data_IF_112941029110
#
_entry.id   IF_112941029110
#
_cell.length_a   1.000
_cell.length_b   1.000
_cell.length_c   1.000
_cell.angle_alpha   90.00
_cell.angle_beta   90.00
_cell.angle_gamma   90.00
#
_symmetry.space_group_name_H-M   'P 1'
#
loop_
_entity.id
_entity.type
_entity.pdbx_description
1 polymer ?
#
# COMPACT_ATOMS: atom_id res chain seq x y z
N UNK A 1 -13.74 77.23 25.89
CA UNK A 1 -12.83 76.99 24.84
C UNK A 1 -12.33 75.68 25.07
N UNK A 2 -13.23 74.39 24.40
CA UNK A 2 -12.95 73.16 24.40
C UNK A 2 -11.80 72.34 23.64
N UNK A 3 -10.86 71.95 24.14
CA UNK A 3 -9.98 71.21 23.44
C UNK A 3 -10.23 69.42 23.65
N UNK A 4 -11.34 69.09 22.61
CA UNK A 4 -11.03 67.55 22.73
C UNK A 4 -10.16 66.62 22.44
N UNK A 5 -9.66 65.63 23.65
CA UNK A 5 -8.66 64.92 23.47
C UNK A 5 -9.22 63.63 22.63
N UNK A 6 -8.82 63.69 21.62
CA UNK A 6 -8.79 61.89 20.43
C UNK A 6 -8.14 60.98 21.15
N UNK A 7 -8.05 60.22 22.06
CA UNK A 7 -7.40 59.12 22.06
C UNK A 7 -7.89 57.82 21.26
N UNK A 8 -6.97 58.12 19.99
CA UNK A 8 -6.83 56.60 19.36
C UNK A 8 -6.66 54.97 19.77
N UNK A 9 -7.42 54.56 20.15
CA UNK A 9 -6.97 53.10 20.49
C UNK A 9 -6.16 52.76 19.10
N UNK A 10 -5.16 51.83 19.24
CA UNK A 10 -4.41 51.55 18.25
C UNK A 10 -4.47 49.50 18.82
N UNK A 11 -5.31 49.13 17.80
CA UNK A 11 -6.04 47.44 17.97
C UNK A 11 -4.43 46.80 17.28
N UNK A 12 -3.43 46.09 17.84
CA UNK A 12 -2.61 45.28 16.89
C UNK A 12 -3.08 44.21 17.02
N UNK A 13 -3.30 44.08 15.76
CA UNK A 13 -3.91 42.72 15.32
C UNK A 13 -2.60 41.38 15.14
N UNK A 14 -2.39 40.69 16.46
CA UNK A 14 -1.49 39.77 15.67
C UNK A 14 -1.92 38.69 14.63
N UNK A 15 -1.47 38.72 13.72
CA UNK A 15 -1.63 37.42 13.10
C UNK A 15 -0.89 36.42 12.82
N UNK A 16 -0.96 35.68 13.73
CA UNK A 16 -0.11 34.30 14.25
C UNK A 16 0.02 33.53 12.19
N UNK A 17 0.93 33.95 11.47
CA UNK A 17 0.84 32.89 10.46
C UNK A 17 1.58 32.11 10.85
N UNK A 18 0.82 31.01 10.69
CA UNK A 18 1.33 29.35 10.81
C UNK A 18 2.15 29.24 9.52
N UNK A 19 3.34 28.64 9.31
CA UNK A 19 3.84 28.09 8.62
C UNK A 19 3.64 26.91 8.49
N UNK A 20 3.14 26.77 7.26
CA UNK A 20 2.98 25.37 6.75
C UNK A 20 4.19 25.10 6.59
N UNK A 21 5.05 24.10 6.75
CA UNK A 21 6.32 23.58 6.14
C UNK A 21 5.63 23.26 4.68
N UNK A 22 6.27 23.03 3.70
CA UNK A 22 6.29 22.23 2.10
C UNK A 22 5.92 21.10 2.43
N UNK A 23 4.50 20.32 2.73
CA UNK A 23 4.69 19.30 2.70
C UNK A 23 4.67 18.49 1.23
N UNK A 24 6.07 17.86 1.05
CA UNK A 24 6.62 17.81 0.12
C UNK A 24 5.47 16.27 -0.40
N UNK A 25 5.15 16.22 -1.65
CA UNK A 25 3.90 15.27 -1.96
C UNK A 25 5.00 14.88 -2.55
N UNK A 26 4.93 13.05 -1.86
CA UNK A 26 5.63 11.90 -2.24
C UNK A 26 5.07 12.15 -3.63
N UNK A 27 6.74 11.10 -4.13
CA UNK A 27 6.54 11.40 -5.79
C UNK A 27 6.12 9.73 -6.17
N UNK A 28 4.79 9.20 -5.23
CA UNK A 28 4.70 8.14 -5.77
C UNK A 28 2.77 8.55 -5.78
N UNK A 29 2.74 9.69 -5.55
CA UNK A 29 1.48 9.99 -5.07
C UNK A 29 0.65 9.06 -4.03
N UNK A 30 1.22 8.45 -3.09
CA UNK A 30 0.33 7.79 -2.47
C UNK A 30 0.04 9.01 -0.96
N UNK A 31 -1.14 8.50 -0.52
CA UNK A 31 -1.84 8.97 0.89
C UNK A 31 -0.97 8.82 2.06
N UNK A 32 -0.68 9.40 3.10
CA UNK A 32 -0.71 8.69 4.49
C UNK A 32 -2.30 7.60 4.69
N UNK A 33 -1.61 6.28 5.18
CA UNK A 33 -2.47 5.29 5.51
C UNK A 33 -3.23 6.16 7.09
N UNK A 34 -4.77 6.64 7.18
CA UNK A 34 -5.02 6.57 8.23
C UNK A 34 -5.48 5.63 9.26
N UNK A 35 -5.98 4.21 8.93
CA UNK A 35 -6.38 4.11 9.76
C UNK A 35 -5.21 3.52 11.01
N UNK A 36 -5.56 2.31 12.21
CA UNK A 36 -4.38 1.76 12.81
C UNK A 36 -3.32 0.48 12.01
N UNK A 37 -1.67 0.92 11.97
CA UNK A 37 -1.25 -0.53 11.36
C UNK A 37 -1.42 -1.47 12.48
N UNK A 38 -1.81 -2.68 12.18
CA UNK A 38 -2.42 -3.79 12.71
C UNK A 38 -0.82 -4.36 13.10
N UNK A 39 -1.35 -5.29 13.71
CA UNK A 39 -0.53 -6.17 14.35
C UNK A 39 0.21 -7.63 13.55
N UNK A 40 0.99 -7.86 13.31
CA UNK A 40 1.67 -9.04 12.57
C UNK A 40 2.54 -9.63 13.06
N UNK A 41 2.30 -11.02 12.10
CA UNK A 41 3.59 -12.57 13.02
C UNK A 41 5.04 -11.60 12.12
N UNK A 42 6.21 -11.87 13.04
CA UNK A 42 8.19 -11.28 12.58
C UNK A 42 8.26 -12.76 12.19
N UNK A 43 7.19 -14.22 11.90
CA UNK A 43 7.86 -14.87 10.90
C UNK A 43 7.08 -15.79 9.96
N UNK A 44 7.04 -16.78 9.36
CA UNK A 44 6.40 -17.10 8.49
C UNK A 44 5.80 -18.26 9.11
N UNK A 45 4.39 -18.69 9.12
CA UNK A 45 3.61 -17.38 7.91
C UNK A 45 3.05 -16.22 8.41
N UNK A 46 3.31 -15.08 7.53
CA UNK A 46 3.31 -13.77 8.08
C UNK A 46 1.86 -13.43 7.81
N UNK A 47 1.08 -13.15 8.70
CA UNK A 47 0.01 -12.59 8.45
C UNK A 47 -0.32 -11.37 10.11
N UNK A 48 -1.37 -11.03 10.15
CA UNK A 48 -2.62 -10.01 10.54
C UNK A 48 -2.77 -10.84 11.46
N UNK A 49 -3.40 -10.26 12.94
CA UNK A 49 -3.32 -10.71 13.86
C UNK A 49 -5.04 -9.89 14.64
N UNK A 50 -5.71 -10.25 14.60
CA UNK A 50 -7.37 -9.95 14.80
C UNK A 50 -7.67 -8.78 14.06
N UNK A 51 -7.11 -9.44 12.98
CA UNK A 51 -7.73 -8.62 11.62
C UNK A 51 -8.77 -9.67 11.03
N UNK A 52 -9.85 -8.93 10.30
CA UNK A 52 -11.02 -10.08 9.86
C UNK A 52 -11.60 -9.05 8.48
N UNK A 53 -11.16 -9.59 7.24
CA UNK A 53 -11.39 -8.80 6.12
C UNK A 53 -12.85 -8.38 5.73
N UNK A 54 -13.66 -7.13 5.72
CA UNK A 54 -14.58 -6.99 5.08
C UNK A 54 -14.76 -7.68 3.57
N UNK A 55 -15.51 -8.20 3.35
CA UNK A 55 -16.68 -9.30 2.35
C UNK A 55 -16.25 -8.58 1.24
N UNK A 56 -17.51 -7.40 1.35
CA UNK A 56 -17.32 -6.60 -0.07
C UNK A 56 -16.53 -5.69 -0.74
N UNK A 57 -15.45 -5.72 0.62
CA UNK A 57 -13.91 -4.73 -0.25
C UNK A 57 -13.51 -6.12 -0.71
N UNK A 58 -12.87 -7.31 -0.15
CA UNK A 58 -12.01 -8.02 -0.89
C UNK A 58 -12.26 -8.78 -1.81
N UNK A 59 -14.09 -9.10 -2.02
CA UNK A 59 -14.60 -9.65 -3.56
C UNK A 59 -14.44 -8.48 -4.38
N UNK A 60 -14.38 -6.70 -3.68
CA UNK A 60 -14.43 -5.47 -5.06
C UNK A 60 -12.41 -5.92 -5.01
N UNK A 61 -11.59 -5.94 -4.52
CA UNK A 61 -10.51 -5.83 -4.60
C UNK A 61 -9.87 -7.09 -5.52
N UNK A 62 -10.63 -8.51 -5.48
CA UNK A 62 -10.33 -9.51 -6.63
C UNK A 62 -11.36 -9.06 -7.57
N UNK A 63 -11.87 -8.66 -7.85
CA UNK A 63 -12.92 -8.10 -9.30
C UNK A 63 -11.84 -7.03 -10.31
N UNK A 64 -11.24 -6.16 -9.14
CA UNK A 64 -10.72 -4.93 -10.01
C UNK A 64 -9.08 -6.08 -10.32
N UNK A 65 -8.40 -6.64 -9.65
CA UNK A 65 -7.31 -7.45 -10.06
C UNK A 65 -7.46 -8.25 -10.94
N UNK A 66 -8.27 -8.68 -11.18
CA UNK A 66 -9.28 -9.57 -12.39
C UNK A 66 -9.02 -8.73 -13.34
N UNK A 67 -9.38 -7.60 -13.90
CA UNK A 67 -9.48 -7.03 -14.54
C UNK A 67 -8.49 -6.53 -15.44
N UNK A 68 -7.24 -6.49 -14.59
CA UNK A 68 -5.47 -6.66 -15.16
C UNK A 68 -5.10 -6.90 -16.16
N UNK A 69 -5.11 -6.62 -17.23
CA UNK A 69 -4.76 -7.63 -18.84
C UNK A 69 -3.72 -8.35 -18.43
N UNK A 70 -3.87 -9.91 -18.72
CA UNK A 70 -3.11 -11.15 -18.51
C UNK A 70 -2.94 -11.57 -16.52
N UNK A 71 -3.97 -10.95 -16.05
CA UNK A 71 -4.00 -11.83 -14.46
C UNK A 71 -5.12 -12.42 -14.52
N UNK A 72 -4.50 -13.46 -13.87
CA UNK A 72 -5.96 -14.47 -13.55
C UNK A 72 -5.80 -14.98 -11.54
N UNK A 73 -7.14 -14.75 -11.10
CA UNK A 73 -7.24 -15.26 -9.74
C UNK A 73 -7.36 -16.92 -9.92
N UNK A 74 -6.65 -17.72 -8.89
CA UNK A 74 -5.93 -19.09 -8.89
C UNK A 74 -5.80 -19.25 -7.40
N UNK A 75 -5.71 -20.24 -7.03
CA UNK A 75 -5.24 -21.08 -6.18
C UNK A 75 -3.92 -20.54 -5.43
N UNK A 76 -3.44 -20.25 -4.54
CA UNK A 76 -1.81 -19.79 -4.18
C UNK A 76 -1.39 -21.25 -4.11
N UNK A 77 0.15 -20.65 -4.80
CA UNK A 77 1.04 -21.97 -4.32
C UNK A 77 2.31 -21.79 -3.21
N UNK A 78 1.81 -20.60 -2.73
CA UNK A 78 3.13 -20.43 -1.86
C UNK A 78 2.78 -19.30 -0.14
N UNK A 79 1.27 -19.81 -0.48
CA UNK A 79 0.54 -18.81 1.28
C UNK A 79 -0.58 -20.15 1.88
N UNK A 80 -1.07 -19.35 2.76
CA UNK A 80 -2.15 -20.03 3.49
C UNK A 80 -3.18 -21.03 2.93
N UNK A 81 -3.41 -21.73 3.40
CA UNK A 81 -5.33 -22.42 2.67
C UNK A 81 -6.08 -21.76 2.52
N UNK A 82 -6.78 -21.12 1.25
CA UNK A 82 -8.28 -20.41 1.31
C UNK A 82 -7.39 -18.61 0.58
N UNK A 83 -6.32 -18.77 0.59
CA UNK A 83 -5.47 -17.25 0.05
C UNK A 83 -5.97 -17.08 -1.63
N UNK A 84 -5.88 -16.52 -2.19
CA UNK A 84 -6.11 -16.01 -3.24
C UNK A 84 -5.06 -15.50 -4.45
N UNK A 85 -4.11 -16.78 -5.20
CA UNK A 85 -2.72 -15.90 -5.77
C UNK A 85 -3.65 -15.21 -7.27
N UNK A 86 -2.76 -14.01 -7.18
CA UNK A 86 -2.82 -13.35 -8.04
C UNK A 86 -1.47 -13.73 -9.41
N UNK A 87 -1.88 -14.28 -10.49
CA UNK A 87 -1.38 -14.79 -11.27
C UNK A 87 -0.91 -14.01 -13.14
N UNK A 88 0.43 -13.94 -13.40
CA UNK A 88 0.46 -13.25 -14.79
C UNK A 88 0.38 -14.52 -15.56
N UNK A 89 -0.48 -14.59 -16.45
CA UNK A 89 -0.82 -15.53 -17.59
C UNK A 89 0.37 -15.65 -18.73
N UNK A 90 0.42 -16.77 -19.23
CA UNK A 90 1.77 -17.55 -20.03
C UNK A 90 1.90 -16.50 -21.36
N UNK A 91 0.80 -15.57 -21.96
CA UNK A 91 1.52 -14.92 -22.84
C UNK A 91 1.62 -13.28 -22.07
N UNK A 92 2.04 -12.68 -20.85
CA UNK A 92 2.86 -11.91 -20.47
C UNK A 92 4.12 -11.88 -20.29
N UNK A 93 5.05 -11.44 -20.96
CA UNK A 93 6.27 -11.37 -20.15
C UNK A 93 6.56 -10.85 -18.89
N UNK A 94 7.27 -11.78 -18.25
CA UNK A 94 7.78 -11.37 -16.76
C UNK A 94 9.34 -10.93 -16.93
N UNK A 95 9.28 -9.20 -16.80
CA UNK A 95 11.00 -8.66 -17.03
C UNK A 95 11.91 -8.96 -15.45
N UNK A 96 11.27 -9.31 -14.38
CA UNK A 96 11.66 -9.42 -13.24
C UNK A 96 11.55 -10.88 -12.85
N UNK A 97 11.77 -11.82 -13.22
CA UNK A 97 11.80 -13.26 -12.68
C UNK A 97 12.06 -13.51 -10.66
N UNK A 98 13.12 -13.08 -11.04
CA UNK A 98 14.01 -13.17 -9.45
C UNK A 98 13.25 -12.60 -7.79
N UNK A 99 12.55 -11.59 -8.52
CA UNK A 99 11.49 -11.07 -7.52
C UNK A 99 10.56 -11.53 -7.17
N UNK A 100 9.70 -12.72 -8.00
CA UNK A 100 8.85 -13.25 -7.35
C UNK A 100 8.89 -14.53 -6.63
N UNK A 101 8.19 -15.33 -5.90
CA UNK A 101 8.32 -16.42 -4.59
C UNK A 101 8.14 -17.04 -5.26
N UNK A 102 6.93 -17.33 -5.67
CA UNK A 102 6.29 -18.62 -6.54
C UNK A 102 5.78 -18.62 -8.34
N UNK A 103 6.31 -19.05 -8.79
CA UNK A 103 6.08 -18.96 -10.65
C UNK A 103 6.24 -17.79 -10.94
N UNK A 104 4.91 -17.85 -11.80
CA UNK A 104 3.98 -16.70 -12.33
C UNK A 104 3.20 -16.25 -10.93
N UNK A 105 2.94 -16.52 -9.59
CA UNK A 105 2.33 -15.44 -8.67
C UNK A 105 3.24 -14.67 -8.37
N UNK A 106 2.15 -13.16 -8.68
CA UNK A 106 3.34 -11.92 -8.54
C UNK A 106 2.82 -11.52 -6.96
N UNK A 107 1.73 -12.01 -6.54
CA UNK A 107 1.00 -11.67 -5.31
C UNK A 107 -0.02 -12.41 -5.19
N UNK A 108 -0.58 -12.34 -3.75
CA UNK A 108 -1.53 -12.84 -2.87
C UNK A 108 -2.49 -12.25 -1.85
N UNK A 109 -3.56 -12.80 -1.77
CA UNK A 109 -4.31 -12.66 -0.82
C UNK A 109 -4.62 -13.21 0.19
N UNK A 110 -4.63 -13.33 1.68
CA UNK A 110 -4.81 -13.48 2.45
C UNK A 110 -6.40 -13.98 2.74
N UNK A 111 -6.74 -15.30 3.20
CA UNK A 111 -8.51 -15.00 4.45
C UNK A 111 -8.94 -13.69 4.98
N UNK A 112 -7.72 -13.39 5.63
CA UNK A 112 -7.66 -11.85 6.24
C UNK A 112 -7.73 -10.26 5.56
N UNK A 113 -7.51 -10.47 4.11
CA UNK A 113 -7.62 -9.53 3.17
C UNK A 113 -6.23 -8.46 2.93
N UNK A 114 -5.11 -9.03 3.94
CA UNK A 114 -4.03 -8.93 3.65
C UNK A 114 -3.23 -9.25 2.45
N UNK A 115 -2.56 -8.62 1.56
CA UNK A 115 -1.77 -9.75 0.55
C UNK A 115 0.04 -9.68 0.62
N UNK A 116 0.13 -10.13 0.24
CA UNK A 116 2.55 -10.26 -0.21
C UNK A 116 2.16 -9.90 -1.66
N UNK A 117 3.03 -9.27 -1.65
CA UNK A 117 3.01 -8.26 -2.91
C UNK A 117 4.98 -7.65 -3.18
N UNK A 118 5.67 -8.17 -4.64
CA UNK A 118 6.71 -7.59 -4.47
C UNK A 118 6.40 -6.31 -5.19
N UNK A 119 7.19 -5.08 -4.63
CA UNK A 119 7.47 -3.12 -5.54
C UNK A 119 8.34 -3.55 -5.63
N UNK A 120 8.92 -2.49 -5.99
CA UNK A 120 10.12 -1.73 -6.60
C UNK A 120 10.30 -1.30 -4.99
N UNK A 121 11.69 -1.49 -4.73
CA UNK A 121 12.76 -1.47 -3.29
C UNK A 121 12.05 0.00 -2.59
N UNK A 122 12.03 1.32 -3.61
CA UNK A 122 11.76 2.46 -3.53
C UNK A 122 10.24 2.62 -2.93
N UNK A 123 9.23 1.97 -3.84
CA UNK A 123 7.84 2.04 -3.54
C UNK A 123 7.58 1.37 -1.84
N UNK A 124 7.84 -0.23 -1.85
CA UNK A 124 8.36 -0.11 -0.63
C UNK A 124 8.15 0.36 0.78
N UNK A 125 9.52 0.55 0.43
CA UNK A 125 9.84 1.60 2.07
C UNK A 125 9.23 3.17 1.81
N UNK A 126 8.32 3.25 0.74
CA UNK A 126 7.24 4.82 0.93
C UNK A 126 6.32 3.72 1.60
N UNK A 127 5.78 2.49 0.98
CA UNK A 127 4.54 1.96 1.19
C UNK A 127 4.29 2.01 2.92
N UNK A 128 5.91 1.25 3.55
CA UNK A 128 5.85 0.82 4.97
C UNK A 128 6.11 2.33 5.45
N UNK A 129 7.19 3.55 5.11
CA UNK A 129 6.97 4.60 5.63
C UNK A 129 5.27 5.63 6.04
N UNK A 130 4.54 5.41 5.08
CA UNK A 130 3.60 5.75 4.88
C UNK A 130 1.95 4.70 5.30
N UNK A 131 2.88 3.53 6.46
CA UNK A 131 1.44 2.90 6.90
C UNK A 131 1.07 1.84 5.73
N UNK A 132 0.92 1.82 5.10
CA UNK A 132 0.22 1.28 3.96
C UNK A 132 0.82 -0.43 3.67
N UNK A 133 2.00 -1.21 4.39
CA UNK A 133 2.46 -2.02 4.27
C UNK A 133 3.57 -2.45 5.83
N UNK A 134 4.31 -3.78 5.23
CA UNK A 134 5.29 -4.17 6.78
C UNK A 134 6.13 -4.77 5.56
N UNK A 135 7.38 -4.52 5.76
CA UNK A 135 8.53 -5.46 5.11
C UNK A 135 8.04 -7.17 5.33
N UNK A 136 8.18 -7.95 3.97
CA UNK A 136 8.29 -9.56 4.88
C UNK A 136 9.51 -10.15 5.38
N UNK A 137 8.97 -11.32 6.11
CA UNK A 137 10.27 -12.03 7.07
C UNK A 137 11.25 -11.54 5.81
N UNK A 138 11.17 -12.43 4.60
CA UNK A 138 11.74 -12.83 3.89
C UNK A 138 12.63 -11.70 3.14
N UNK A 139 11.99 -10.35 3.05
CA UNK A 139 12.80 -9.25 2.35
C UNK A 139 13.74 -8.99 2.23
N UNK A 140 15.14 -9.03 3.06
CA UNK A 140 16.42 -9.37 3.24
C UNK A 140 17.24 -10.38 2.87
N UNK A 141 16.13 -11.21 2.57
CA UNK A 141 17.14 -13.28 2.52
C UNK A 141 17.44 -13.31 1.22
N UNK A 142 17.47 -12.77 0.28
CA UNK A 142 18.05 -13.03 -1.15
C UNK A 142 18.06 -11.52 -2.00
N UNK A 143 19.16 -11.10 -2.43
CA UNK A 143 18.72 -10.23 -3.94
C UNK A 143 17.12 -9.90 -4.65
N UNK A 144 17.20 -9.06 -4.72
CA UNK A 144 15.56 -8.78 -5.51
C UNK A 144 14.40 -8.99 -4.64
N UNK A 145 14.65 -9.32 -3.43
CA UNK A 145 13.22 -9.51 -2.25
C UNK A 145 13.02 -7.81 -1.74
N UNK A 146 14.03 -7.01 -1.19
CA UNK A 146 13.61 -5.87 -0.76
C UNK A 146 12.82 -5.23 -0.98
N UNK A 147 12.10 -5.33 -1.72
CA UNK A 147 10.21 -4.60 -2.11
C UNK A 147 9.29 -6.05 -1.77
N UNK A 148 9.79 -6.88 -1.59
CA UNK A 148 8.46 -8.26 -0.70
C UNK A 148 7.56 -7.52 0.48
N UNK A 149 6.94 -7.25 0.37
CA UNK A 149 5.99 -6.45 1.48
C UNK A 149 4.54 -7.36 1.74
N UNK A 150 4.19 -7.39 3.35
CA UNK A 150 2.63 -7.35 3.35
C UNK A 150 1.87 -6.33 3.04
N UNK A 151 1.21 -6.01 2.33
CA UNK A 151 0.08 -4.96 2.27
C UNK A 151 -0.91 -5.07 3.42
N UNK A 152 -1.52 -4.31 4.05
CA UNK A 152 -2.74 -3.99 4.76
C UNK A 152 -3.63 -4.21 4.40
N UNK A 153 -4.17 -4.91 5.17
CA UNK A 153 -6.20 -5.23 5.05
C UNK A 153 -6.71 -3.86 4.48
N UNK A 154 -7.47 -3.57 3.59
CA UNK A 154 -8.55 -2.17 3.49
C UNK A 154 -9.19 -2.06 4.61
N UNK A 155 -9.48 -1.08 5.33
CA UNK A 155 -10.94 -1.13 5.60
C UNK A 155 -12.21 -0.33 5.41
N UNK A 156 -11.63 0.37 4.51
CA UNK A 156 -12.74 1.22 3.68
C UNK A 156 -12.52 1.39 2.00
N UNK A 157 -13.06 2.07 1.21
CA UNK A 157 -13.40 2.11 -0.26
C UNK A 157 -12.21 3.06 -0.69
N UNK A 158 -12.04 4.06 0.35
CA UNK A 158 -10.49 5.05 0.11
C UNK A 158 -9.54 4.03 -0.13
N UNK A 159 -9.07 3.34 1.00
CA UNK A 159 -8.05 2.39 1.03
C UNK A 159 -8.09 1.32 0.09
N UNK A 160 -9.54 0.62 -0.10
CA UNK A 160 -9.29 -0.18 -1.53
C UNK A 160 -8.55 0.17 -2.65
N UNK A 161 -9.03 1.87 -3.42
CA UNK A 161 -8.65 2.60 -4.31
C UNK A 161 -6.82 2.10 -3.92
N UNK A 162 -6.38 2.34 -2.84
CA UNK A 162 -4.44 2.65 -2.79
C UNK A 162 -3.93 1.45 -2.70
N UNK A 163 -4.36 -0.19 -2.31
CA UNK A 163 -4.44 -1.21 -2.35
C UNK A 163 -4.39 -1.54 -3.35
N UNK A 164 -5.30 -1.29 -4.72
CA UNK A 164 -5.39 -1.73 -5.84
C UNK A 164 -4.36 -1.30 -6.40
N UNK A 165 -3.80 -0.29 -6.43
CA UNK A 165 -3.02 0.88 -6.96
C UNK A 165 -1.23 0.19 -6.66
N UNK A 166 -1.10 0.00 -5.70
CA UNK A 166 -0.26 -1.15 -4.45
C UNK A 166 -0.47 -2.44 -5.79
N UNK A 167 -1.08 -3.30 -5.65
CA UNK A 167 -1.40 -4.67 -6.52
C UNK A 167 -0.99 -4.09 -8.28
N UNK A 168 -1.42 -3.01 -8.57
CA UNK A 168 -1.03 -2.33 -10.03
C UNK A 168 0.40 -2.34 -10.17
N UNK A 169 0.71 -1.92 -9.50
CA UNK A 169 2.22 -1.10 -9.41
C UNK A 169 3.25 -2.35 -8.69
N UNK A 170 2.78 -3.31 -8.38
CA UNK A 170 3.51 -4.49 -8.59
C UNK A 170 3.45 -5.55 -9.34
N UNK A 171 2.24 -5.55 -10.10
CA UNK A 171 2.10 -5.94 -11.57
C UNK A 171 2.67 -5.54 -12.67
N UNK A 172 3.52 -3.86 -12.36
CA UNK A 172 3.82 -3.50 -13.85
C UNK A 172 5.17 -3.40 -12.92
N UNK A 173 6.26 -3.26 -11.94
CA UNK A 173 6.80 -3.83 -11.71
C UNK A 173 7.82 -5.14 -11.90
N UNK A 174 6.66 -5.83 -11.91
CA UNK A 174 7.26 -7.24 -11.96
C UNK A 174 7.38 -7.90 -13.96
N UNK A 175 6.45 -7.20 -14.67
CA UNK A 175 6.53 -6.92 -15.95
C UNK A 175 7.05 -6.08 -16.71
N UNK A 176 7.85 -5.33 -16.06
CA UNK A 176 8.40 -4.40 -16.51
C UNK A 176 7.85 -2.96 -17.82
N UNK A 177 6.31 -2.78 -16.87
CA UNK A 177 5.48 -2.30 -17.76
C UNK A 177 5.53 -1.01 -17.12
N UNK A 178 6.42 -0.52 -16.26
CA UNK A 178 6.92 1.31 -15.97
C UNK A 178 7.32 2.25 -16.46
#
# INVERSE_FOLDING_TARGET
MNIFNKLAALIIAIVISMLVGPVFADSSGLPPRNSPIPTTTNSVPHVQIGVTADREISAELLLQVSKIPGVEIRETVISLPGAKGFWINENVTIARPQVIVGGREFAHMHPDGSLHASLSPDLAKQAVRLGWATHHPWADQRPGWEGFVMIYTPVSKDELEVVIQLVLQSYNFVTGNS
#
